data_IF_566160463407
#
_entry.id   IF_566160463407
#
_cell.length_a   1.000
_cell.length_b   1.000
_cell.length_c   1.000
_cell.angle_alpha   90.00
_cell.angle_beta   90.00
_cell.angle_gamma   90.00
#
_symmetry.space_group_name_H-M   'P 1'
#
loop_
_entity.id
_entity.type
_entity.pdbx_description
1 polymer ?
#
# COMPACT_ATOMS: atom_id res chain seq x y z
N UNK A 1 -1.26 -59.58 56.23
CA UNK A 1 -1.56 -58.26 56.37
C UNK A 1 -1.10 -57.41 55.07
N UNK A 2 -1.84 -57.59 53.80
CA UNK A 2 -2.46 -56.17 53.36
C UNK A 2 -1.65 -54.76 53.29
N UNK A 3 -1.27 -54.58 52.62
CA UNK A 3 -2.17 -53.07 51.47
C UNK A 3 -0.60 -51.77 52.13
N UNK A 4 0.08 -51.06 51.14
CA UNK A 4 -0.60 -50.10 50.61
C UNK A 4 0.61 -49.81 49.68
N UNK A 5 0.24 -49.40 48.28
CA UNK A 5 -0.36 -48.31 47.41
C UNK A 5 0.97 -47.69 46.81
N UNK A 6 1.14 -48.14 45.52
CA UNK A 6 1.88 -47.59 44.06
C UNK A 6 2.02 -45.77 44.42
N UNK A 7 2.69 -45.01 43.78
CA UNK A 7 2.70 -43.94 42.94
C UNK A 7 3.35 -42.70 43.80
N UNK A 8 4.47 -42.25 43.57
CA UNK A 8 4.62 -40.93 43.19
C UNK A 8 5.83 -40.75 42.08
N UNK A 9 5.09 -40.67 40.66
CA UNK A 9 5.13 -39.85 39.90
C UNK A 9 6.66 -39.33 39.66
N UNK A 10 7.58 -39.47 38.52
CA UNK A 10 7.94 -38.54 37.19
C UNK A 10 7.56 -36.69 37.42
N UNK A 11 7.73 -36.12 38.35
CA UNK A 11 7.54 -34.52 37.71
C UNK A 11 8.48 -33.95 36.59
N UNK A 12 7.66 -35.16 35.11
CA UNK A 12 7.72 -34.12 33.55
C UNK A 12 8.90 -32.93 33.94
N UNK A 13 9.60 -33.21 32.86
CA UNK A 13 10.27 -31.64 32.33
C UNK A 13 9.29 -31.07 31.61
N UNK A 14 8.61 -29.62 32.50
CA UNK A 14 7.98 -28.50 31.91
C UNK A 14 8.90 -27.76 31.59
N UNK A 15 9.18 -28.34 30.20
CA UNK A 15 10.59 -27.58 29.31
C UNK A 15 9.10 -26.30 29.06
N UNK A 16 9.53 -24.78 29.82
CA UNK A 16 9.34 -23.99 29.83
C UNK A 16 8.86 -23.19 28.29
N UNK A 17 8.29 -23.89 27.17
CA UNK A 17 7.82 -23.29 25.98
C UNK A 17 7.16 -21.57 25.96
N UNK A 18 7.46 -20.58 27.03
CA UNK A 18 7.48 -19.29 26.40
C UNK A 18 7.05 -19.64 24.62
N UNK A 19 5.55 -19.73 24.16
CA UNK A 19 4.81 -19.45 23.23
C UNK A 19 6.05 -18.15 22.56
N UNK A 20 6.89 -18.45 22.15
CA UNK A 20 7.46 -17.32 21.03
C UNK A 20 6.56 -16.19 20.46
N UNK A 21 5.94 -15.44 20.87
CA UNK A 21 5.13 -14.35 20.16
C UNK A 21 5.39 -14.26 19.20
N UNK A 22 4.75 -14.49 17.75
CA UNK A 22 4.94 -13.94 16.42
C UNK A 22 5.88 -12.86 16.33
N UNK A 23 7.37 -12.82 15.70
CA UNK A 23 7.80 -11.90 15.18
C UNK A 23 7.40 -11.21 14.64
N UNK A 24 7.65 -10.34 14.71
CA UNK A 24 7.45 -8.90 13.74
C UNK A 24 8.52 -8.19 12.64
N UNK A 25 8.78 -8.60 11.30
CA UNK A 25 9.40 -8.59 10.10
C UNK A 25 9.64 -6.29 10.84
N UNK A 26 10.39 -5.88 11.26
CA UNK A 26 11.34 -4.27 11.32
C UNK A 26 11.13 -4.00 10.46
N UNK A 27 12.02 -4.36 9.19
CA UNK A 27 12.18 -4.18 8.18
C UNK A 27 11.13 -3.59 7.05
N UNK A 28 9.98 -4.63 7.51
CA UNK A 28 9.05 -4.18 6.41
C UNK A 28 8.47 -2.67 6.95
N UNK A 29 8.49 -2.79 8.36
CA UNK A 29 8.07 -1.13 9.27
C UNK A 29 8.98 0.01 8.40
N UNK A 30 9.64 -0.52 8.80
CA UNK A 30 11.06 0.62 8.34
C UNK A 30 10.60 1.06 6.57
N UNK A 31 10.33 0.02 5.55
CA UNK A 31 10.36 0.51 4.19
C UNK A 31 9.11 1.10 4.11
N UNK A 32 7.85 0.60 4.93
CA UNK A 32 7.05 1.44 5.14
C UNK A 32 6.78 2.13 5.62
N UNK A 33 7.43 2.94 6.70
CA UNK A 33 7.68 4.02 6.98
C UNK A 33 8.16 4.81 5.76
N UNK A 34 9.13 4.88 5.68
CA UNK A 34 10.15 5.64 4.15
C UNK A 34 9.20 6.00 3.01
N UNK A 35 8.35 4.98 2.53
CA UNK A 35 7.14 5.13 1.68
C UNK A 35 6.10 6.05 2.09
N UNK A 36 5.58 6.40 3.49
CA UNK A 36 4.95 6.93 3.79
C UNK A 36 5.69 8.48 3.71
N UNK A 37 6.94 8.51 4.23
CA UNK A 37 7.75 9.96 4.20
C UNK A 37 7.93 10.12 2.84
N UNK A 38 8.13 9.67 1.80
CA UNK A 38 8.08 9.79 0.49
C UNK A 38 7.03 10.64 -0.05
N UNK A 39 5.58 10.08 0.31
CA UNK A 39 4.46 10.41 0.10
C UNK A 39 3.98 11.74 0.89
N UNK A 40 4.43 12.03 2.12
CA UNK A 40 4.47 13.19 3.04
C UNK A 40 5.09 14.66 2.22
N UNK A 41 6.62 14.22 2.02
CA UNK A 41 7.34 15.45 1.27
C UNK A 41 6.33 15.37 -0.21
N UNK A 42 6.15 14.74 -1.02
CA UNK A 42 5.66 14.94 -2.24
C UNK A 42 4.20 16.18 -2.17
N UNK A 43 3.57 15.27 -1.17
CA UNK A 43 2.30 16.42 -0.81
C UNK A 43 2.47 17.25 -0.75
N UNK A 44 3.83 17.47 0.12
CA UNK A 44 4.24 19.60 0.94
C UNK A 44 4.30 19.57 -0.19
N UNK A 45 5.26 19.25 -1.15
CA UNK A 45 6.07 19.90 -2.24
C UNK A 45 5.00 20.28 -3.32
N UNK A 46 3.75 19.53 -3.37
CA UNK A 46 2.30 20.04 -4.36
C UNK A 46 1.63 20.54 -3.60
N UNK A 47 1.53 20.85 -2.37
CA UNK A 47 0.16 21.77 -1.94
C UNK A 47 0.70 23.38 -2.02
N UNK A 48 2.49 23.28 -1.44
CA UNK A 48 3.28 24.65 -1.62
C UNK A 48 3.16 25.01 -2.89
N UNK A 49 3.20 24.17 -3.84
CA UNK A 49 3.04 25.18 -5.73
C UNK A 49 2.02 25.17 -5.78
N UNK A 50 0.86 23.92 -5.95
CA UNK A 50 -0.71 23.70 -6.76
C UNK A 50 -1.34 24.41 -6.03
N UNK A 51 -1.36 24.73 -4.87
CA UNK A 51 -2.77 24.41 -3.92
C UNK A 51 -2.76 26.33 -3.60
N UNK A 52 -1.52 26.09 -2.79
CA UNK A 52 -0.99 27.86 -2.43
C UNK A 52 -0.57 28.55 -3.16
N UNK A 53 0.19 28.26 -4.35
CA UNK A 53 0.56 29.28 -5.21
C UNK A 53 2.06 29.63 -5.09
N UNK A 54 2.65 28.93 -4.59
CA UNK A 54 4.40 29.70 -3.83
C UNK A 54 5.12 29.14 -5.26
N UNK A 55 6.60 29.99 -5.48
CA UNK A 55 7.22 29.45 -6.80
C UNK A 55 7.75 28.66 -6.59
N UNK A 56 7.91 28.11 -5.59
CA UNK A 56 9.06 26.45 -5.26
C UNK A 56 8.35 25.23 -5.85
N UNK A 57 9.11 24.70 -5.76
CA UNK A 57 9.12 22.57 -6.51
C UNK A 57 8.19 22.99 -7.58
N UNK A 58 8.26 23.91 -8.59
CA UNK A 58 7.81 24.03 -10.02
C UNK A 58 8.55 22.22 -10.71
N UNK A 59 9.29 22.02 -10.21
CA UNK A 59 9.87 20.77 -11.06
C UNK A 59 9.51 19.29 -10.22
N UNK A 60 8.75 19.52 -9.38
CA UNK A 60 8.04 18.64 -9.43
C UNK A 60 7.28 17.56 -10.00
N UNK A 61 6.67 17.40 -11.43
CA UNK A 61 6.56 17.02 -12.36
C UNK A 61 7.56 16.59 -13.64
N UNK A 62 8.89 16.95 -12.96
CA UNK A 62 10.12 16.90 -13.86
C UNK A 62 10.71 15.29 -14.13
N UNK A 63 11.28 15.44 -15.35
CA UNK A 63 11.50 13.75 -15.48
C UNK A 63 12.49 12.85 -14.51
N UNK A 64 12.83 13.65 -13.47
CA UNK A 64 13.66 13.15 -12.58
C UNK A 64 12.75 12.83 -11.43
N UNK A 65 11.94 13.38 -11.10
CA UNK A 65 10.62 13.06 -10.10
C UNK A 65 9.82 12.02 -10.62
N UNK A 66 9.89 12.05 -11.89
CA UNK A 66 8.65 11.30 -12.52
C UNK A 66 9.39 9.63 -12.43
N UNK A 67 10.78 9.76 -13.15
CA UNK A 67 11.65 7.83 -12.97
C UNK A 67 12.13 7.97 -12.28
N UNK A 68 12.39 8.39 -11.19
CA UNK A 68 13.18 8.28 -9.67
C UNK A 68 12.15 8.23 -9.03
N UNK A 69 11.96 9.27 -8.02
CA UNK A 69 11.13 9.56 -6.83
C UNK A 69 9.65 9.24 -6.86
N UNK A 70 9.16 9.27 -7.64
CA UNK A 70 7.27 8.92 -8.07
C UNK A 70 7.73 7.21 -8.26
N UNK A 71 8.77 6.79 -9.19
CA UNK A 71 8.94 5.10 -9.26
C UNK A 71 9.06 4.44 -8.29
N UNK A 72 10.52 5.37 -7.45
CA UNK A 72 10.78 4.64 -5.97
C UNK A 72 9.55 4.64 -4.50
N UNK A 73 8.79 5.68 -5.19
CA UNK A 73 7.79 5.62 -3.70
C UNK A 73 6.32 4.58 -4.06
N UNK A 74 6.16 4.46 -5.82
CA UNK A 74 4.92 3.38 -5.87
C UNK A 74 5.62 2.06 -5.46
N UNK A 75 7.04 1.84 -5.73
CA UNK A 75 7.58 0.32 -5.96
C UNK A 75 7.83 0.24 -4.33
N UNK A 76 7.64 0.97 -3.51
CA UNK A 76 7.92 0.66 -2.05
C UNK A 76 6.63 0.74 -1.72
N UNK A 77 5.78 1.48 -1.65
CA UNK A 77 4.56 1.43 -0.87
C UNK A 77 4.03 0.05 -1.52
N UNK A 78 3.50 -0.26 -3.08
CA UNK A 78 2.74 -1.59 -3.38
C UNK A 78 3.40 -2.74 -3.45
N UNK A 79 4.90 -2.72 -3.47
CA UNK A 79 5.99 -3.86 -2.95
C UNK A 79 5.92 -4.15 -1.75
N UNK A 80 6.02 -3.29 -1.11
CA UNK A 80 5.76 -3.83 0.63
C UNK A 80 4.56 -4.12 1.14
N UNK A 81 3.63 -4.16 0.33
CA UNK A 81 2.34 -4.03 0.37
C UNK A 81 2.24 -5.39 0.39
N UNK A 82 2.27 -6.00 -0.85
CA UNK A 82 2.33 -7.37 -1.28
C UNK A 82 3.21 -8.10 -0.44
N UNK A 83 4.55 -7.67 -0.15
CA UNK A 83 5.01 -8.37 0.73
C UNK A 83 4.26 -8.48 2.04
N UNK A 84 3.63 -7.88 2.28
CA UNK A 84 3.40 -7.81 3.90
C UNK A 84 1.91 -8.70 3.51
N UNK A 85 1.17 -8.80 2.92
CA UNK A 85 -0.16 -9.95 2.61
C UNK A 85 0.02 -11.48 2.96
N UNK A 86 1.74 -11.65 2.95
CA UNK A 86 1.94 -13.17 3.40
C UNK A 86 2.13 -13.51 4.99
N UNK A 87 1.63 -12.04 6.09
CA UNK A 87 1.58 -11.79 6.96
C UNK A 87 -0.09 -12.22 7.76
N UNK A 88 -0.88 -11.76 6.67
CA UNK A 88 -2.21 -11.59 6.48
C UNK A 88 -2.86 -12.82 6.89
N UNK A 89 -4.03 -13.41 8.26
CA UNK A 89 -4.51 -14.27 8.19
C UNK A 89 -5.65 -14.14 7.26
N UNK A 90 -6.21 -12.86 6.73
CA UNK A 90 -7.25 -13.18 5.10
C UNK A 90 -7.08 -11.77 4.68
N UNK A 91 -6.37 -11.99 3.45
CA UNK A 91 -6.68 -11.19 2.54
C UNK A 91 -8.01 -10.46 2.11
N UNK A 92 -8.78 -11.36 1.91
CA UNK A 92 -9.88 -10.68 1.79
C UNK A 92 -10.69 -10.05 2.80
N UNK A 93 -10.67 -10.10 3.94
CA UNK A 93 -11.31 -9.33 5.11
C UNK A 93 -10.22 -7.92 4.94
N UNK A 94 -9.14 -8.41 4.77
CA UNK A 94 -8.30 -7.00 4.51
C UNK A 94 -8.34 -5.74 3.47
N UNK A 95 -8.88 -6.87 2.65
CA UNK A 95 -9.28 -6.00 1.35
C UNK A 95 -10.54 -5.39 1.37
N UNK A 96 -11.58 -5.77 2.34
CA UNK A 96 -12.85 -5.08 2.54
C UNK A 96 -12.98 -4.21 3.13
N UNK A 97 -11.49 -4.00 4.47
CA UNK A 97 -11.63 -2.79 5.04
C UNK A 97 -10.76 -1.90 4.50
N UNK A 98 -9.88 -2.13 3.75
CA UNK A 98 -9.41 -1.11 2.95
C UNK A 98 -10.33 -0.20 1.96
N UNK A 99 -11.40 -1.27 1.11
CA UNK A 99 -11.95 -1.15 0.70
C UNK A 99 -13.44 -0.03 0.88
N UNK A 100 -13.39 0.04 2.38
CA UNK A 100 -14.24 0.39 3.17
C UNK A 100 -13.52 2.08 3.55
N UNK A 101 -12.48 2.03 3.72
CA UNK A 101 -11.57 3.15 4.19
C UNK A 101 -11.80 3.86 2.97
N UNK A 102 -11.59 3.51 1.69
CA UNK A 102 -11.27 4.09 0.10
C UNK A 102 -12.34 4.63 -0.19
N UNK A 103 -13.54 3.82 0.10
CA UNK A 103 -14.90 4.50 -0.43
C UNK A 103 -15.56 5.66 0.63
N UNK A 104 -15.04 5.32 1.90
CA UNK A 104 -15.38 6.52 2.72
C UNK A 104 -14.57 7.75 2.53
N UNK A 105 -13.09 7.91 2.09
CA UNK A 105 -12.79 8.82 1.56
C UNK A 105 -12.65 9.33 0.47
N UNK A 106 -13.56 8.37 -0.36
CA UNK A 106 -14.18 9.41 -1.60
C UNK A 106 -15.17 10.31 -1.42
N UNK A 107 -16.08 9.20 -0.57
CA UNK A 107 -17.38 10.47 -0.43
C UNK A 107 -17.25 11.35 0.84
N UNK A 108 -15.80 11.31 1.34
CA UNK A 108 -16.15 12.61 1.90
C UNK A 108 -15.13 13.87 0.88
N UNK A 109 -14.20 13.38 0.26
CA UNK A 109 -13.84 14.30 -0.91
C UNK A 109 -15.14 14.85 -1.52
N UNK A 110 -16.06 14.18 -2.04
CA UNK A 110 -16.98 14.18 -3.11
C UNK A 110 -17.93 15.14 -2.26
N UNK A 111 -18.33 15.24 -1.43
CA UNK A 111 -19.18 16.01 -0.11
C UNK A 111 -18.30 17.02 0.20
N UNK A 112 -17.05 17.54 0.34
CA UNK A 112 -16.05 18.66 0.29
C UNK A 112 -16.32 19.26 -1.16
N UNK A 113 -16.26 18.70 -2.64
CA UNK A 113 -16.10 19.21 -3.51
C UNK A 113 -17.47 19.82 -4.01
N UNK A 114 -18.67 18.99 -3.13
CA UNK A 114 -20.23 19.57 -3.54
C UNK A 114 -20.45 21.15 -2.96
N UNK A 115 -19.82 20.83 -1.60
CA UNK A 115 -19.93 22.04 -0.76
C UNK A 115 -19.49 23.36 -1.54
N UNK A 116 -18.17 23.29 -1.59
CA UNK A 116 -16.98 23.89 -1.76
C UNK A 116 -17.34 24.62 -3.64
N UNK A 117 -18.38 23.75 -3.97
CA UNK A 117 -18.21 24.10 -5.79
C UNK A 117 -16.90 23.88 -6.35
N UNK A 118 -15.69 23.09 -6.22
CA UNK A 118 -14.36 23.17 -6.26
C UNK A 118 -14.12 21.52 -7.05
N UNK A 119 -13.26 21.13 -7.61
CA UNK A 119 -12.93 20.20 -8.02
C UNK A 119 -11.72 19.18 -7.56
N UNK A 120 -12.19 19.02 -6.31
CA UNK A 120 -11.03 17.95 -4.94
C UNK A 120 -11.48 16.24 -5.05
N UNK A 121 -12.10 16.42 -5.90
CA UNK A 121 -12.49 15.06 -6.25
C UNK A 121 -11.87 13.81 -6.39
N UNK A 122 -11.40 12.89 -5.99
CA UNK A 122 -11.23 11.47 -5.44
C UNK A 122 -11.64 10.47 -5.60
N UNK A 123 -11.93 10.06 -7.20
CA UNK A 123 -12.70 8.56 -7.31
C UNK A 123 -11.73 7.51 -7.26
N UNK A 124 -10.45 7.52 -7.41
CA UNK A 124 -9.79 5.97 -7.24
C UNK A 124 -8.51 6.54 -6.94
N UNK A 125 -8.30 6.32 -5.71
CA UNK A 125 -6.80 7.07 -5.27
C UNK A 125 -6.20 5.67 -4.80
N UNK A 126 -4.82 5.39 -3.93
CA UNK A 126 -3.71 4.36 -4.07
C UNK A 126 -4.68 3.41 -2.88
N UNK A 127 -5.66 3.66 -2.01
CA UNK A 127 -5.92 2.73 -1.20
C UNK A 127 -7.01 1.95 -2.27
N UNK A 128 -7.95 2.74 -3.08
CA UNK A 128 -8.18 1.53 -3.90
C UNK A 128 -7.85 0.60 -4.80
N UNK A 129 -6.96 1.09 -5.38
CA UNK A 129 -5.53 -0.02 -6.14
C UNK A 129 -5.08 -1.05 -4.81
N UNK A 130 -4.62 -0.47 -3.83
CA UNK A 130 -4.33 -1.41 -2.78
C UNK A 130 -5.47 -2.63 -2.27
N UNK A 131 -6.74 -2.01 -1.82
CA UNK A 131 -7.68 -2.74 -1.92
C UNK A 131 -8.21 -3.97 -3.43
N UNK A 132 -7.93 -3.46 -4.04
CA UNK A 132 -8.37 -4.61 -5.63
C UNK A 132 -7.01 -5.24 -5.00
N UNK A 133 -5.62 -5.01 -5.19
CA UNK A 133 -4.66 -5.89 -5.58
C UNK A 133 -4.52 -6.99 -4.16
N UNK A 134 -5.07 -6.20 -2.73
CA UNK A 134 -5.04 -7.48 -1.61
C UNK A 134 -6.58 -8.27 -2.48
N UNK A 135 -7.32 -7.57 -2.77
CA UNK A 135 -8.91 -8.65 -3.01
C UNK A 135 -8.32 -9.84 -4.33
N UNK A 136 -7.47 -9.21 -5.38
CA UNK A 136 -7.37 -10.16 -6.33
C UNK A 136 -6.59 -11.49 -5.68
N UNK A 137 -5.18 -10.68 -4.80
CA UNK A 137 -4.47 -11.74 -4.42
C UNK A 137 -4.92 -12.85 -3.26
N UNK A 138 -5.58 -12.19 -2.31
CA UNK A 138 -7.03 -13.35 -1.82
C UNK A 138 -7.36 -14.00 -2.08
N UNK A 139 -7.43 -13.79 -3.53
CA UNK A 139 -8.88 -14.83 -4.10
C UNK A 139 -7.97 -15.85 -4.90
N UNK A 140 -6.52 -14.86 -5.11
CA UNK A 140 -6.01 -16.34 -6.36
C UNK A 140 -5.32 -17.47 -5.13
N UNK A 141 -5.06 -16.51 -3.98
CA UNK A 141 -4.95 -17.91 -2.91
C UNK A 141 -5.06 -18.76 -2.48
N UNK A 142 -6.72 -19.00 -2.26
CA UNK A 142 -7.51 -19.41 -2.30
C UNK A 142 -8.25 -20.64 -3.78
N UNK A 143 -7.09 -20.55 -4.84
CA UNK A 143 -6.82 -21.34 -5.84
C UNK A 143 -6.19 -23.28 -5.05
N UNK A 144 -6.19 -23.81 -5.46
CA UNK A 144 -5.73 -25.26 -5.38
C UNK A 144 -4.44 -25.52 -5.94
N UNK A 145 -3.74 -24.26 -6.40
CA UNK A 145 -2.15 -24.41 -6.95
C UNK A 145 -1.26 -24.55 -5.96
N UNK A 146 -0.36 -25.24 -5.72
CA UNK A 146 0.86 -25.40 -5.15
C UNK A 146 1.76 -24.17 -5.02
N UNK A 147 2.27 -23.96 -3.73
CA UNK A 147 3.04 -22.90 -3.17
C UNK A 147 4.03 -22.23 -4.48
N UNK A 148 4.71 -23.03 -5.22
CA UNK A 148 5.38 -22.97 -6.23
C UNK A 148 4.96 -22.21 -7.39
N UNK A 149 4.32 -22.70 -7.71
CA UNK A 149 3.26 -22.12 -8.95
C UNK A 149 2.71 -21.20 -8.95
N UNK A 150 2.20 -20.84 -7.37
CA UNK A 150 1.73 -19.33 -6.88
C UNK A 150 3.01 -18.54 -7.56
N UNK A 151 3.76 -18.73 -6.93
CA UNK A 151 5.01 -17.44 -6.83
C UNK A 151 5.15 -17.31 -8.12
N UNK A 152 5.42 -18.51 -8.87
CA UNK A 152 6.10 -18.27 -10.97
C UNK A 152 4.97 -16.88 -11.10
N UNK A 153 3.67 -17.36 -11.07
CA UNK A 153 2.45 -17.16 -11.64
C UNK A 153 2.20 -15.70 -11.36
N UNK A 154 2.62 -15.56 -9.55
CA UNK A 154 2.62 -14.19 -9.23
C UNK A 154 3.62 -12.63 -9.90
N UNK A 155 5.06 -13.75 -9.73
CA UNK A 155 6.06 -12.68 -10.47
C UNK A 155 5.83 -12.87 -12.35
N UNK A 156 5.43 -14.03 -13.25
CA UNK A 156 4.61 -13.79 -14.60
C UNK A 156 3.72 -12.83 -14.57
N UNK A 157 2.79 -12.61 -13.86
CA UNK A 157 1.55 -11.48 -13.60
C UNK A 157 2.08 -10.00 -13.68
N UNK A 158 2.90 -10.11 -11.97
CA UNK A 158 3.28 -8.77 -12.34
C UNK A 158 4.51 -8.20 -13.02
N UNK A 159 5.52 -9.39 -14.08
CA UNK A 159 6.36 -8.98 -14.61
C UNK A 159 5.62 -8.17 -16.29
N UNK A 160 4.44 -9.01 -16.29
CA UNK A 160 3.20 -8.67 -17.58
C UNK A 160 2.81 -7.40 -17.06
N UNK A 161 2.46 -6.96 -16.07
CA UNK A 161 1.42 -5.98 -15.83
C UNK A 161 2.53 -4.50 -16.26
N UNK A 162 3.88 -5.07 -15.86
CA UNK A 162 4.85 -3.52 -15.74
C UNK A 162 5.10 -3.58 -17.02
N UNK A 163 5.87 -4.62 -17.56
CA UNK A 163 6.58 -4.18 -18.70
C UNK A 163 5.52 -4.46 -20.05
N UNK A 164 4.41 -4.96 -19.96
CA UNK A 164 3.86 -5.10 -21.56
C UNK A 164 2.52 -4.56 -21.66
N UNK A 165 1.63 -4.53 -20.37
CA UNK A 165 0.45 -3.76 -20.48
C UNK A 165 0.26 -2.42 -20.83
N UNK A 166 1.13 -1.75 -20.27
CA UNK A 166 1.41 -0.26 -20.39
C UNK A 166 1.33 0.39 -22.13
N UNK A 167 2.08 -0.31 -22.34
CA UNK A 167 2.20 -0.68 -24.16
C UNK A 167 1.25 -1.12 -25.41
N UNK A 168 0.62 -2.07 -24.36
CA UNK A 168 -1.29 -2.07 -25.14
C UNK A 168 -1.89 -1.18 -24.58
N UNK A 169 -1.94 -0.45 -23.63
CA UNK A 169 -3.23 0.73 -23.18
C UNK A 169 -2.61 1.76 -24.50
N UNK A 170 -1.22 2.12 -24.23
CA UNK A 170 -0.95 2.96 -25.47
C UNK A 170 -1.07 2.43 -26.68
N UNK A 171 -0.70 1.52 -27.55
CA UNK A 171 -0.94 1.31 -28.99
C UNK A 171 -2.37 1.22 -29.05
N UNK A 172 -3.43 0.85 -28.21
CA UNK A 172 -4.62 1.19 -28.82
C UNK A 172 -5.53 2.53 -28.16
N UNK A 173 -4.73 3.38 -27.64
CA UNK A 173 -4.86 4.70 -27.01
C UNK A 173 -5.99 4.51 -26.12
N UNK A 174 -6.49 3.75 -25.04
CA UNK A 174 -7.16 2.91 -24.02
C UNK A 174 -7.22 4.28 -23.34
N UNK A 175 -5.94 5.28 -23.33
CA UNK A 175 -6.38 6.23 -21.95
C UNK A 175 -7.42 7.18 -22.47
N UNK A 176 -7.69 7.33 -23.87
CA UNK A 176 -9.05 8.29 -24.17
C UNK A 176 -10.27 7.30 -24.58
N UNK A 177 -10.27 6.24 -24.57
CA UNK A 177 -10.91 5.48 -24.93
C UNK A 177 -11.38 4.54 -23.59
N UNK A 178 -12.91 4.12 -23.94
CA UNK A 178 -13.69 3.09 -23.09
C UNK A 178 -14.19 3.79 -22.13
N UNK A 179 -15.26 3.06 -20.94
CA UNK A 179 -15.91 3.54 -20.23
C UNK A 179 -15.15 3.99 -19.03
N UNK A 180 -16.28 5.31 -17.87
CA UNK A 180 -15.79 5.48 -17.19
C UNK A 180 -15.60 4.25 -15.91
N UNK A 181 -16.17 3.31 -15.91
CA UNK A 181 -15.76 2.32 -15.07
C UNK A 181 -15.02 1.56 -14.85
N UNK A 182 -13.83 2.01 -15.93
CA UNK A 182 -12.63 1.40 -16.43
C UNK A 182 -11.53 2.10 -16.13
N UNK A 183 -11.83 3.09 -15.09
CA UNK A 183 -10.87 4.42 -14.47
C UNK A 183 -9.96 2.84 -13.53
N UNK A 184 -10.34 1.96 -12.81
CA UNK A 184 -9.28 1.43 -11.84
C UNK A 184 -8.59 0.71 -12.64
N UNK A 185 -8.32 0.44 -13.89
CA UNK A 185 -7.43 -0.11 -14.53
C UNK A 185 -6.29 0.49 -15.81
N UNK A 186 -6.61 2.32 -15.75
CA UNK A 186 -6.21 3.48 -16.23
C UNK A 186 -6.32 3.39 -17.44
N UNK A 187 -7.55 3.10 -18.12
CA UNK A 187 -8.65 3.10 -19.26
C UNK A 187 -10.01 4.06 -19.27
N UNK A 188 -9.26 5.04 -20.19
CA UNK A 188 -10.67 6.35 -20.25
C UNK A 188 -10.47 7.31 -19.19
N UNK A 189 -9.23 7.29 -18.47
CA UNK A 189 -8.34 8.34 -17.82
C UNK A 189 -8.70 9.69 -17.96
N UNK A 190 -8.29 9.69 -19.30
CA UNK A 190 -8.15 11.32 -19.85
C UNK A 190 -9.00 11.53 -20.75
N UNK A 191 -10.41 10.85 -20.69
CA UNK A 191 -11.44 11.58 -21.02
C UNK A 191 -12.28 12.60 -21.20
N UNK A 192 -12.54 13.76 -21.93
CA UNK A 192 -13.14 14.75 -20.92
C UNK A 192 -13.97 14.81 -20.13
N UNK A 193 -14.84 14.16 -20.09
CA UNK A 193 -15.96 13.72 -19.19
C UNK A 193 -15.58 13.47 -17.78
N UNK A 194 -14.26 13.04 -17.72
CA UNK A 194 -13.20 12.27 -16.34
C UNK A 194 -12.60 13.78 -15.81
N UNK A 195 -13.54 13.83 -14.81
CA UNK A 195 -12.54 15.48 -13.43
C UNK A 195 -11.38 14.94 -13.38
N UNK A 196 -10.48 16.05 -13.41
CA UNK A 196 -9.07 16.09 -12.83
C UNK A 196 -9.23 15.38 -11.40
N UNK A 197 -8.34 14.50 -11.52
CA UNK A 197 -8.13 14.15 -9.94
C UNK A 197 -7.18 14.49 -9.15
N UNK A 198 -6.83 15.07 -7.68
CA UNK A 198 -5.94 15.06 -7.15
C UNK A 198 -5.08 14.45 -6.51
N UNK A 199 -5.78 12.54 -6.32
CA UNK A 199 -5.25 11.51 -6.14
C UNK A 199 -5.26 10.42 -6.99
N UNK A 200 -5.19 9.62 -8.21
CA UNK A 200 -5.61 8.87 -8.82
C UNK A 200 -3.84 8.10 -9.53
N UNK A 201 -4.52 6.82 -9.11
CA UNK A 201 -3.13 5.58 -9.21
C UNK A 201 -3.97 4.31 -9.72
N UNK A 202 -4.17 4.34 -10.95
CA UNK A 202 -4.48 2.89 -11.79
C UNK A 202 -3.89 2.03 -11.24
N UNK A 203 -4.45 0.66 -11.67
CA UNK A 203 -3.64 -0.89 -11.35
C UNK A 203 -2.65 -0.89 -12.21
N UNK A 204 -2.79 -0.13 -13.39
CA UNK A 204 -1.67 -0.54 -14.40
C UNK A 204 -0.67 0.74 -14.71
N UNK A 205 0.18 0.71 -14.89
CA UNK A 205 1.22 -0.61 -13.95
C UNK A 205 1.15 -1.33 -12.75
N UNK A 206 1.09 -0.04 -12.26
CA UNK A 206 1.43 0.14 -10.50
C UNK A 206 1.24 -1.46 -9.45
N UNK A 207 0.06 -2.18 -9.60
CA UNK A 207 -0.24 -3.20 -9.15
C UNK A 207 0.67 -4.53 -9.68
N UNK A 208 1.67 -4.65 -10.67
CA UNK A 208 2.73 -5.28 -10.64
C UNK A 208 3.53 -5.17 -9.86
N UNK A 209 4.21 -3.99 -9.27
CA UNK A 209 4.81 -3.79 -7.82
C UNK A 209 4.63 -4.98 -6.57
N UNK A 210 2.63 -4.69 -6.78
CA UNK A 210 1.95 -5.28 -5.40
C UNK A 210 2.35 -7.61 -5.85
N UNK A 211 2.09 -7.71 -6.82
CA UNK A 211 2.21 -9.48 -6.99
C UNK A 211 3.88 -9.47 -7.14
N UNK A 212 4.65 -8.89 -7.64
CA UNK A 212 5.93 -9.18 -7.45
C UNK A 212 6.56 -9.25 -5.85
N UNK A 213 5.77 -7.82 -4.94
CA UNK A 213 6.09 -7.89 -3.60
C UNK A 213 5.49 -9.19 -2.72
N UNK A 214 4.00 -9.74 -3.37
CA UNK A 214 3.47 -10.74 -2.74
C UNK A 214 4.51 -12.01 -3.28
N UNK A 215 5.00 -12.24 -3.91
CA UNK A 215 5.92 -13.38 -4.58
C UNK A 215 6.99 -13.47 -3.66
N UNK A 216 7.63 -12.24 -3.55
CA UNK A 216 8.79 -12.00 -2.85
C UNK A 216 8.39 -12.15 -1.16
N UNK A 217 7.20 -11.67 -0.58
CA UNK A 217 6.86 -12.27 0.14
C UNK A 217 6.66 -13.54 0.71
N UNK A 218 5.98 -14.76 0.11
CA UNK A 218 6.34 -16.11 -0.06
C UNK A 218 7.78 -16.61 0.09
N UNK A 219 8.50 -15.90 -0.75
CA UNK A 219 9.97 -16.81 -0.58
C UNK A 219 10.67 -15.63 0.42
N UNK A 220 10.72 -14.95 1.06
CA UNK A 220 11.43 -14.19 2.26
C UNK A 220 10.58 -14.71 3.92
N UNK A 221 9.63 -14.97 3.26
CA UNK A 221 8.53 -14.94 4.85
C UNK A 221 7.63 -15.93 4.51
N UNK A 222 8.28 -17.59 4.23
CA UNK A 222 7.47 -18.84 3.93
C UNK A 222 6.69 -19.34 5.36
N UNK A 223 5.68 -19.42 5.23
CA UNK A 223 4.02 -19.21 6.13
C UNK A 223 4.02 -18.10 7.07
N UNK A 224 4.60 -16.68 6.55
CA UNK A 224 4.37 -15.35 7.57
C UNK A 224 4.96 -15.76 8.49
N UNK A 225 6.33 -16.48 8.34
CA UNK A 225 7.06 -16.66 9.68
C UNK A 225 8.00 -15.69 9.43
N UNK A 226 8.45 -14.83 10.28
CA UNK A 226 10.05 -14.29 10.67
C UNK A 226 11.01 -14.52 11.30
N UNK A 227 12.22 -14.76 10.30
CA UNK A 227 13.16 -16.24 10.94
C UNK A 227 14.15 -14.94 11.41
N UNK A 228 14.28 -13.74 10.92
CA UNK A 228 15.33 -12.94 11.48
C UNK A 228 14.70 -11.56 11.50
N UNK A 229 15.55 -10.61 12.69
CA UNK A 229 14.89 -9.13 12.69
C UNK A 229 15.76 -8.25 11.85
N UNK A 230 15.73 -7.65 11.24
CA UNK A 230 16.88 -6.44 11.03
C UNK A 230 15.96 -5.01 11.05
N UNK A 231 17.03 -4.14 10.86
CA UNK A 231 16.60 -2.52 11.39
C UNK A 231 15.94 -2.26 12.69
N UNK A 232 16.72 -2.89 13.66
CA UNK A 232 16.70 -2.60 15.02
C UNK A 232 16.99 -1.56 15.67
N UNK A 233 17.88 -1.14 15.15
CA UNK A 233 18.21 0.20 15.59
C UNK A 233 17.67 1.46 16.44
N UNK A 234 18.05 2.26 17.12
CA UNK A 234 17.28 3.54 17.41
C UNK A 234 17.09 4.20 16.47
N UNK A 235 17.79 4.58 15.33
CA UNK A 235 17.82 5.23 14.48
C UNK A 235 16.96 4.68 13.49
N UNK A 236 16.35 3.67 13.40
CA UNK A 236 15.59 3.17 12.64
C UNK A 236 13.67 3.27 13.55
N UNK A 237 13.98 4.11 14.69
CA UNK A 237 12.28 4.26 15.25
C UNK A 237 11.37 5.09 14.71
N UNK A 238 11.56 6.01 14.00
CA UNK A 238 10.58 6.90 13.55
C UNK A 238 10.16 6.44 12.53
N UNK A 239 10.52 6.39 11.44
CA UNK A 239 10.42 4.73 10.44
C UNK A 239 9.39 4.39 10.89
N UNK A 240 10.31 3.24 11.49
CA UNK A 240 9.52 1.93 12.25
C UNK A 240 7.55 2.61 12.97
N UNK A 241 7.88 3.42 13.78
CA UNK A 241 6.43 4.27 14.21
C UNK A 241 5.36 4.46 13.05
N UNK A 242 6.06 5.40 11.78
CA UNK A 242 5.38 6.17 10.95
C UNK A 242 4.90 4.28 10.06
N UNK A 243 5.54 3.47 9.84
CA UNK A 243 5.74 2.33 8.82
C UNK A 243 4.39 1.12 9.74
N UNK A 244 3.91 1.38 11.10
CA UNK A 244 3.28 0.81 11.70
C UNK A 244 1.85 1.86 11.88
N UNK A 245 1.91 2.96 11.79
CA UNK A 245 0.78 3.48 11.65
C UNK A 245 0.53 4.45 10.13
N UNK A 246 1.24 3.55 8.94
CA UNK A 246 1.45 4.03 7.71
C UNK A 246 -0.21 4.23 7.19
N UNK A 247 -1.33 3.98 7.14
CA UNK A 247 -3.18 3.77 6.54
C UNK A 247 -3.49 5.05 7.77
N UNK A 248 -2.96 5.13 9.43
CA UNK A 248 -3.78 6.50 9.98
C UNK A 248 -3.11 7.19 9.00
N UNK A 249 -1.73 7.59 9.02
CA UNK A 249 -1.03 8.52 8.89
C UNK A 249 -1.28 9.03 7.30
N UNK A 250 -1.71 8.01 6.28
CA UNK A 250 -1.96 8.17 4.82
C UNK A 250 -3.24 8.87 5.19
N UNK A 251 -4.56 8.01 5.68
CA UNK A 251 -5.81 8.82 5.63
C UNK A 251 -5.69 10.35 6.21
N UNK A 252 -4.62 10.83 6.92
CA UNK A 252 -5.39 11.93 7.55
C UNK A 252 -3.85 13.22 7.36
N UNK A 253 -3.17 12.68 6.77
CA UNK A 253 -2.10 13.59 6.43
C UNK A 253 -2.06 14.76 5.20
N UNK A 254 -3.56 14.29 4.80
CA UNK A 254 -3.79 15.79 3.21
C UNK A 254 -4.53 17.10 4.36
N UNK A 255 -5.19 16.77 5.54
CA UNK A 255 -6.00 18.00 6.21
C UNK A 255 -4.95 18.70 7.14
N UNK A 256 -3.84 17.33 7.28
CA UNK A 256 -3.15 18.24 8.52
C UNK A 256 -1.74 19.22 7.43
N UNK A 257 -1.31 18.83 6.40
CA UNK A 257 -0.46 19.18 5.55
C UNK A 257 -1.07 20.61 5.32
N UNK A 258 -2.55 20.90 4.67
CA UNK A 258 -2.81 21.81 4.01
C UNK A 258 -3.32 22.80 5.37
N UNK A 259 -3.67 22.43 6.68
CA UNK A 259 -3.94 23.23 7.16
C UNK A 259 -2.13 23.84 8.04
N UNK A 260 -1.85 23.19 8.13
CA UNK A 260 -0.03 23.74 8.57
C UNK A 260 0.39 24.86 7.84
N UNK A 261 0.34 24.34 6.39
CA UNK A 261 0.48 25.64 5.65
C UNK A 261 -0.37 27.17 5.43
N UNK A 262 -1.67 26.41 5.55
CA UNK A 262 -2.41 27.48 6.08
C UNK A 262 -2.50 28.62 7.13
N UNK A 263 -2.22 27.70 7.71
CA UNK A 263 -1.60 28.85 9.37
C UNK A 263 -0.58 29.45 9.08
N UNK A 264 0.40 28.33 8.54
CA UNK A 264 1.89 29.24 8.06
C UNK A 264 1.40 30.55 7.38
N UNK A 265 0.88 30.70 6.64
CA UNK A 265 0.08 31.50 5.66
C UNK A 265 -0.51 33.08 6.30
N UNK A 266 -1.38 32.54 7.73
CA UNK A 266 -1.45 33.43 8.17
C UNK A 266 -0.56 34.43 9.10
N UNK A 267 0.66 33.80 9.91
CA UNK A 267 1.42 34.30 10.55
C UNK A 267 2.72 34.67 10.24
N UNK A 268 2.96 34.56 8.77
CA UNK A 268 3.61 35.32 8.08
C UNK A 268 3.61 35.79 6.76
#
# INVERSE_FOLDING_TARGET
>A
MLSSIDMTIQSTNKANTKIKGKMRATELDVLRGFAILLMLVHHFMYDVHYIFGYPYFSWLFGPAMESIYHLLAYVLFLGVAGVSSSFSRSNLKRSGRLALIALSLTLITLLISLIMKSDYYILWQMIHCLALCTLLYGLFEKTKLNEKTKIVVLLLTGFFIIFHLPKIINAFNLHYEGSPLLLPFGIGNLRPEIPGMLDYLPLIPYSGCFFIGAALGKIIYPDGKVQRRYCTGKAFKPLVFMGRHALLIYAIHQPIIITLIWLWTIIF
#
